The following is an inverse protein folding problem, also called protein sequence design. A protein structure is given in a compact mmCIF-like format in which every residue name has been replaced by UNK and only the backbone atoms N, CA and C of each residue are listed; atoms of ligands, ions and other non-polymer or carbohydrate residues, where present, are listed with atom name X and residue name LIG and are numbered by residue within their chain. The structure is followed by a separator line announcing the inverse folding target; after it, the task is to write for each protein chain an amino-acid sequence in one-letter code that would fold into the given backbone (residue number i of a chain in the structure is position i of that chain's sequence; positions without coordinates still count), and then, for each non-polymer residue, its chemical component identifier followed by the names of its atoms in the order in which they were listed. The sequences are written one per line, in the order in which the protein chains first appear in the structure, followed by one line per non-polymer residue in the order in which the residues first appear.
data_IF_418477326521
#
_entry.id   IF_418477326521
#
_cell.length_a   1.000
_cell.length_b   1.000
_cell.length_c   1.000
_cell.angle_alpha   90.00
_cell.angle_beta   90.00
_cell.angle_gamma   90.00
#
_symmetry.space_group_name_H-M   'P 1'
#
loop_
_entity.id
_entity.type
_entity.pdbx_description
1 polymer ?
#
# COMPACT_ATOMS: atom_id res chain seq x y z
N UNK A 1 -21.36 17.21 -37.60
CA UNK A 1 -20.25 18.65 -36.58
C UNK A 1 -19.61 17.27 -36.08
N UNK A 2 -18.30 17.39 -36.19
CA UNK A 2 -17.24 16.52 -35.50
C UNK A 2 -16.77 17.44 -34.25
N UNK A 3 -16.84 17.22 -33.16
CA UNK A 3 -16.45 17.72 -31.58
C UNK A 3 -14.61 17.78 -32.03
N UNK A 4 -14.29 19.45 -32.22
CA UNK A 4 -13.13 19.28 -32.04
C UNK A 4 -12.18 19.15 -31.50
N UNK A 5 -12.68 18.65 -29.81
CA UNK A 5 -11.88 18.27 -28.53
C UNK A 5 -11.77 16.77 -28.35
N UNK A 6 -12.04 16.07 -29.27
CA UNK A 6 -12.15 14.48 -28.98
C UNK A 6 -10.27 14.08 -29.03
N UNK A 7 -9.93 13.98 -27.63
CA UNK A 7 -8.86 13.15 -27.90
C UNK A 7 -8.36 12.59 -28.91
N UNK A 8 -7.68 12.05 -29.44
CA UNK A 8 -7.02 11.23 -30.58
C UNK A 8 -6.75 9.50 -29.82
N UNK A 9 -7.16 8.99 -29.73
CA UNK A 9 -7.45 7.34 -29.13
C UNK A 9 -8.09 6.59 -27.93
N UNK A 10 -9.77 7.69 -27.92
CA UNK A 10 -11.00 7.85 -27.19
C UNK A 10 -11.84 6.46 -27.51
N UNK A 11 -11.52 5.61 -28.45
CA UNK A 11 -12.59 4.75 -29.43
C UNK A 11 -12.81 3.57 -28.13
N UNK A 12 -13.86 3.16 -28.43
CA UNK A 12 -14.77 1.95 -27.54
C UNK A 12 -14.16 0.70 -28.04
N UNK A 13 -13.39 0.06 -27.00
CA UNK A 13 -12.33 -1.20 -27.40
C UNK A 13 -13.16 -2.21 -27.83
N UNK A 14 -12.81 -2.94 -28.76
CA UNK A 14 -13.61 -3.75 -29.42
C UNK A 14 -13.89 -4.89 -28.50
N UNK A 15 -15.40 -5.04 -28.67
CA UNK A 15 -16.20 -6.32 -27.37
C UNK A 15 -15.65 -7.21 -27.38
N UNK A 16 -14.49 -7.86 -28.34
CA UNK A 16 -13.69 -9.34 -28.66
C UNK A 16 -13.07 -9.43 -27.85
N UNK A 17 -12.12 -8.13 -27.74
CA UNK A 17 -10.99 -8.45 -26.24
C UNK A 17 -11.01 -8.92 -25.06
N UNK A 18 -12.48 -8.61 -24.74
CA UNK A 18 -13.21 -8.93 -23.51
C UNK A 18 -13.64 -10.23 -23.45
N UNK A 19 -13.55 -11.16 -24.65
CA UNK A 19 -13.88 -12.72 -24.28
C UNK A 19 -12.28 -13.21 -25.01
N UNK A 20 -11.62 -12.90 -24.83
CA UNK A 20 -9.60 -13.74 -25.39
C UNK A 20 -9.58 -13.89 -23.81
N UNK A 21 -10.02 -14.81 -23.36
CA UNK A 21 -9.28 -15.76 -22.10
C UNK A 21 -7.50 -15.69 -22.05
N UNK A 22 -7.03 -16.06 -23.15
CA UNK A 22 -5.33 -16.01 -23.02
C UNK A 22 -4.65 -14.41 -22.49
N UNK A 23 -5.30 -13.56 -22.80
CA UNK A 23 -4.72 -12.29 -22.18
C UNK A 23 -5.19 -12.32 -20.19
N UNK A 24 -6.25 -12.85 -19.48
CA UNK A 24 -7.17 -13.47 -18.62
C UNK A 24 -6.29 -14.27 -18.01
N UNK A 25 -5.53 -15.17 -18.62
CA UNK A 25 -4.60 -16.36 -17.89
C UNK A 25 -3.47 -15.58 -17.54
N UNK A 26 -2.65 -14.51 -18.29
CA UNK A 26 -1.24 -14.56 -18.63
C UNK A 26 -0.85 -13.75 -16.93
N UNK A 27 -1.86 -12.88 -16.34
CA UNK A 27 -1.21 -11.84 -15.54
C UNK A 27 -0.29 -10.71 -16.00
N UNK A 28 -0.88 -10.07 -17.13
CA UNK A 28 0.01 -9.46 -18.36
C UNK A 28 -0.58 -8.10 -16.91
N UNK A 29 0.65 -7.44 -17.01
CA UNK A 29 0.52 -5.73 -16.15
C UNK A 29 -0.23 -5.52 -17.62
N UNK A 30 -1.26 -4.49 -17.03
CA UNK A 30 -1.91 -3.50 -17.99
C UNK A 30 -1.71 -2.51 -19.09
N UNK A 31 0.01 -2.25 -18.31
CA UNK A 31 0.69 -1.24 -19.45
C UNK A 31 1.21 -1.85 -20.35
N UNK A 32 1.52 -3.42 -20.21
CA UNK A 32 2.17 -4.37 -21.43
C UNK A 32 1.10 -4.45 -22.50
N UNK A 33 -0.13 -4.98 -22.31
CA UNK A 33 -1.60 -5.02 -22.41
C UNK A 33 -1.90 -3.88 -23.16
N UNK A 34 -1.46 -2.37 -22.94
CA UNK A 34 -1.59 -1.95 -23.69
C UNK A 34 -1.17 -1.26 -24.83
N UNK A 35 0.47 -1.75 -24.23
CA UNK A 35 1.53 -1.50 -25.06
C UNK A 35 1.38 -2.28 -26.48
N UNK A 36 1.51 -3.42 -26.27
CA UNK A 36 0.64 -4.14 -27.62
C UNK A 36 -0.25 -4.12 -28.45
N UNK A 37 -1.45 -3.62 -27.45
CA UNK A 37 -2.94 -3.30 -28.52
C UNK A 37 -2.30 -2.26 -29.23
N UNK A 38 -1.45 -1.11 -28.66
CA UNK A 38 -1.14 0.54 -29.24
C UNK A 38 -0.12 0.17 -30.49
N UNK A 39 0.44 -1.25 -30.22
CA UNK A 39 0.53 -1.80 -32.06
C UNK A 39 0.41 -2.62 -32.77
N UNK A 40 -1.04 -2.61 -32.83
CA UNK A 40 -2.12 -3.25 -33.33
C UNK A 40 -1.58 -4.63 -33.93
N UNK A 41 -1.48 -5.39 -32.23
CA UNK A 41 -0.85 -6.56 -32.41
C UNK A 41 -2.48 -7.39 -31.65
N UNK A 42 -3.07 -8.20 -32.16
CA UNK A 42 -4.10 -9.00 -31.54
C UNK A 42 -3.35 -10.27 -30.39
N UNK A 43 -4.03 -10.00 -29.20
CA UNK A 43 -3.81 -10.62 -28.21
C UNK A 43 -3.49 -12.17 -28.22
N UNK A 44 -4.01 -12.85 -29.53
CA UNK A 44 -3.39 -14.05 -30.06
C UNK A 44 -2.14 -14.15 -30.61
N UNK A 45 -1.44 -13.17 -31.09
CA UNK A 45 -0.15 -13.02 -31.59
C UNK A 45 1.10 -12.73 -30.49
N UNK A 46 0.60 -12.16 -29.44
CA UNK A 46 1.62 -12.11 -28.55
C UNK A 46 2.47 -13.01 -27.91
N UNK A 47 3.70 -13.51 -28.57
CA UNK A 47 4.86 -14.52 -27.79
C UNK A 47 4.69 -13.91 -26.30
N UNK A 48 4.02 -14.88 -25.16
CA UNK A 48 4.09 -14.45 -23.36
C UNK A 48 5.03 -15.15 -23.37
N UNK A 49 5.55 -16.16 -23.79
CA UNK A 49 7.12 -16.63 -23.17
C UNK A 49 8.19 -15.52 -23.57
N UNK A 50 7.97 -15.15 -24.76
CA UNK A 50 8.95 -13.69 -24.76
C UNK A 50 8.63 -12.75 -24.15
N UNK A 51 7.47 -12.41 -23.65
CA UNK A 51 7.35 -11.24 -22.42
C UNK A 51 7.75 -11.41 -21.58
N UNK A 52 7.54 -13.04 -20.77
CA UNK A 52 8.09 -13.26 -19.51
C UNK A 52 9.85 -13.72 -19.40
N UNK A 53 10.55 -13.73 -20.45
CA UNK A 53 11.76 -14.28 -20.09
C UNK A 53 12.36 -12.70 -20.84
N UNK A 54 11.88 -11.45 -21.26
CA UNK A 54 12.18 -10.12 -21.00
C UNK A 54 11.81 -9.22 -19.21
N UNK A 55 10.95 -9.99 -18.46
CA UNK A 55 10.55 -9.42 -17.14
C UNK A 55 10.47 -10.92 -16.85
N UNK A 56 11.67 -11.74 -16.14
CA UNK A 56 11.11 -12.83 -15.59
C UNK A 56 10.86 -12.63 -14.02
N UNK A 57 10.78 -11.21 -13.56
CA UNK A 57 10.42 -10.69 -11.81
C UNK A 57 9.15 -10.05 -11.96
N UNK A 58 8.42 -10.33 -12.79
CA UNK A 58 6.70 -9.62 -12.12
C UNK A 58 6.15 -10.93 -11.70
N UNK A 59 6.74 -10.72 -10.44
CA UNK A 59 6.05 -12.09 -9.35
C UNK A 59 4.44 -10.92 -9.02
N UNK A 60 4.00 -10.05 -9.63
CA UNK A 60 2.28 -9.73 -9.52
C UNK A 60 2.61 -9.38 -7.86
N UNK A 61 3.73 -9.03 -7.24
CA UNK A 61 3.81 -8.01 -5.96
C UNK A 61 3.73 -6.71 -6.02
N UNK A 62 2.99 -5.85 -5.68
CA UNK A 62 2.58 -4.65 -5.73
C UNK A 62 4.08 -3.76 -4.51
N UNK A 63 4.80 -3.25 -5.51
CA UNK A 63 5.82 -2.31 -4.46
C UNK A 63 5.26 -1.06 -3.64
N UNK A 64 5.15 -1.24 -2.80
CA UNK A 64 4.86 -0.09 -1.46
C UNK A 64 5.40 1.31 -1.89
N UNK A 65 4.78 2.03 -1.76
CA UNK A 65 4.73 3.35 -2.35
C UNK A 65 5.93 4.58 -1.23
N UNK A 66 7.45 4.47 -2.00
CA UNK A 66 7.97 5.21 -0.94
C UNK A 66 7.92 6.23 -0.91
N UNK A 67 6.81 7.42 -1.42
CA UNK A 67 7.09 8.51 -1.23
C UNK A 67 6.11 8.94 -0.28
N UNK A 68 5.13 7.80 0.02
CA UNK A 68 3.82 7.29 1.03
C UNK A 68 4.78 7.53 2.88
N UNK A 69 5.60 6.31 2.45
CA UNK A 69 7.13 6.14 3.44
C UNK A 69 7.09 7.37 3.87
N UNK A 70 8.11 7.88 3.07
CA UNK A 70 8.65 9.36 3.69
C UNK A 70 8.46 9.83 4.39
N UNK A 71 7.11 10.52 3.35
CA UNK A 71 5.90 11.40 4.23
C UNK A 71 5.43 10.96 5.48
N UNK A 72 4.69 9.61 5.69
CA UNK A 72 4.89 9.22 7.52
C UNK A 72 5.96 9.21 8.17
N UNK A 73 6.66 8.78 7.72
CA UNK A 73 8.30 8.69 8.76
C UNK A 73 8.38 10.10 9.29
N UNK A 74 8.48 11.27 8.07
CA UNK A 74 9.03 12.61 8.88
C UNK A 74 7.84 13.00 9.65
N UNK A 75 6.56 13.68 9.29
CA UNK A 75 5.52 13.77 10.04
C UNK A 75 5.37 12.94 11.53
N UNK A 76 6.02 11.50 11.09
CA UNK A 76 4.84 10.91 12.70
C UNK A 76 6.01 10.24 13.62
N UNK A 77 7.34 10.57 13.02
CA UNK A 77 8.27 9.70 13.67
C UNK A 77 8.76 10.76 14.10
N UNK A 78 9.61 10.90 15.43
CA UNK A 78 10.59 11.85 16.20
C UNK A 78 11.57 11.98 15.17
N UNK A 79 13.23 12.49 14.90
CA UNK A 79 14.01 12.69 14.39
C UNK A 79 15.00 11.59 15.52
N UNK A 80 15.59 10.43 14.33
CA UNK A 80 16.19 9.79 14.68
C UNK A 80 15.92 8.59 15.34
N UNK A 81 14.29 8.24 15.43
CA UNK A 81 13.66 7.32 16.58
C UNK A 81 13.12 6.47 15.45
N UNK A 82 12.71 5.41 16.02
CA UNK A 82 12.81 3.84 16.35
C UNK A 82 11.63 3.69 15.54
N UNK A 83 11.33 2.22 14.55
CA UNK A 83 10.11 2.34 13.76
C UNK A 83 9.87 0.70 13.90
N UNK A 84 8.43 0.15 14.31
CA UNK A 84 7.90 -1.12 14.06
C UNK A 84 6.87 -1.03 13.33
N UNK A 85 7.51 -2.29 12.10
CA UNK A 85 6.70 -2.94 11.02
C UNK A 85 6.14 -4.46 11.32
N UNK A 86 5.00 -4.54 11.96
CA UNK A 86 5.21 -6.34 12.07
C UNK A 86 4.51 -6.80 10.63
N UNK A 87 4.53 -6.07 10.04
CA UNK A 87 4.45 -6.79 8.29
C UNK A 87 5.13 -5.97 7.23
N UNK A 88 5.71 -6.61 7.51
CA UNK A 88 7.44 -6.14 6.65
C UNK A 88 7.48 -6.39 5.08
N UNK A 89 7.08 -6.97 4.90
CA UNK A 89 6.57 -7.49 3.48
C UNK A 89 8.41 -7.09 2.67
N UNK A 90 8.07 -6.30 1.77
CA UNK A 90 8.99 -5.71 0.71
C UNK A 90 10.03 -5.01 1.68
N UNK A 91 10.92 -4.57 0.46
CA UNK A 91 11.97 -3.35 1.36
C UNK A 91 12.11 -2.20 1.57
N UNK A 92 10.93 -1.56 1.06
CA UNK A 92 10.66 -0.07 0.36
C UNK A 92 10.79 0.08 2.04
N UNK A 93 9.70 0.04 2.51
CA UNK A 93 9.22 0.81 4.10
C UNK A 93 10.50 0.74 5.14
N UNK A 94 11.91 -0.66 5.24
CA UNK A 94 12.81 -0.64 5.64
C UNK A 94 14.03 0.16 5.16
N UNK A 95 14.24 -0.08 3.81
CA UNK A 95 14.92 1.07 3.37
C UNK A 95 14.85 2.56 3.32
N UNK A 96 13.85 3.21 3.07
CA UNK A 96 13.18 4.48 3.02
C UNK A 96 13.73 4.80 4.07
N UNK A 97 13.31 4.45 6.18
CA UNK A 97 13.35 4.38 6.78
C UNK A 97 14.97 4.61 7.30
N UNK A 98 15.65 3.83 6.42
CA UNK A 98 17.33 3.68 6.86
C UNK A 98 17.95 5.51 5.99
N UNK A 99 17.29 5.46 4.86
CA UNK A 99 17.92 6.17 4.21
C UNK A 99 17.56 8.10 4.56
N UNK A 100 16.23 8.09 5.52
CA UNK A 100 15.70 8.86 6.49
C UNK A 100 16.68 8.64 7.62
N UNK A 101 17.33 8.25 8.36
CA UNK A 101 18.08 7.97 9.59
C UNK A 101 17.14 7.51 10.60
N UNK A 102 16.21 6.86 10.10
CA UNK A 102 15.23 6.36 11.05
C UNK A 102 16.18 4.76 11.65
N UNK A 103 15.93 4.15 12.87
CA UNK A 103 15.73 2.54 13.24
C UNK A 103 14.92 1.98 12.71
N UNK A 104 14.98 0.88 11.88
CA UNK A 104 13.44 0.03 11.78
C UNK A 104 14.04 -0.86 11.54
N UNK A 105 12.64 -2.05 12.52
CA UNK A 105 12.41 -3.48 13.13
C UNK A 105 11.16 -3.82 11.90
N UNK A 106 11.15 -4.74 11.09
CA UNK A 106 10.67 -5.36 10.52
C UNK A 106 10.50 -6.93 10.90
N UNK A 107 9.38 -7.40 10.33
CA UNK A 107 8.80 -8.87 11.07
C UNK A 107 7.87 -9.00 10.06
N UNK A 108 8.35 -10.64 9.51
CA UNK A 108 7.46 -10.85 8.38
C UNK A 108 7.95 -12.69 8.53
N UNK A 109 6.74 -13.51 7.96
CA UNK A 109 6.89 -15.04 7.96
C UNK A 109 7.76 -15.22 7.02
N UNK A 110 8.12 -14.76 6.05
CA UNK A 110 8.78 -15.13 4.64
C UNK A 110 10.35 -14.76 4.83
N UNK A 111 11.28 -15.98 5.29
CA UNK A 111 12.34 -15.87 5.61
C UNK A 111 12.99 -15.12 4.39
N UNK A 112 12.21 -16.13 2.89
CA UNK A 112 12.86 -15.74 1.23
C UNK A 112 12.77 -14.11 1.07
N UNK A 113 11.49 -13.61 1.62
CA UNK A 113 11.62 -12.30 1.14
C UNK A 113 12.46 -11.19 1.86
N UNK A 114 12.70 -12.04 3.35
CA UNK A 114 13.59 -10.82 3.95
C UNK A 114 14.75 -11.21 3.39
N UNK A 115 15.74 -12.69 3.34
CA UNK A 115 16.94 -12.09 2.47
C UNK A 115 17.00 -11.48 1.30
N UNK A 116 16.08 -11.38 0.50
CA UNK A 116 15.45 -10.41 -0.64
C UNK A 116 15.90 -8.94 -0.27
N UNK A 117 15.37 -8.42 0.98
CA UNK A 117 15.07 -7.14 1.33
C UNK A 117 16.55 -6.63 1.89
N UNK A 118 17.67 -7.87 2.41
CA UNK A 118 18.77 -7.84 3.00
C UNK A 118 19.55 -7.63 1.96
N UNK A 119 19.63 -7.97 0.74
CA UNK A 119 20.30 -8.02 -0.20
C UNK A 119 20.17 -6.48 -1.14
N UNK A 120 18.89 -5.96 -1.26
CA UNK A 120 18.55 -4.79 -1.53
C UNK A 120 19.01 -4.04 -0.48
N UNK A 121 19.25 -3.74 0.74
CA UNK A 121 19.61 -3.03 1.62
C UNK A 121 21.12 -3.12 1.73
N UNK A 122 22.06 -3.98 1.09
CA UNK A 122 23.40 -3.89 1.10
C UNK A 122 23.85 -2.90 0.18
N UNK A 123 22.82 -2.86 -1.42
CA UNK A 123 23.31 -1.93 -1.93
C UNK A 123 22.70 -0.84 -1.90
N UNK A 124 22.40 -0.53 -1.44
CA UNK A 124 21.39 1.06 -1.33
C UNK A 124 21.04 1.65 0.04
N UNK A 125 21.43 0.59 0.77
CA UNK A 125 21.60 1.61 2.51
C UNK A 125 23.21 1.57 2.69
N UNK A 126 23.76 3.06 3.47
CA UNK A 126 24.81 3.42 4.05
C UNK A 126 25.07 2.45 4.51
N UNK A 127 25.54 3.44 5.89
CA UNK A 127 25.98 2.78 7.94
C UNK A 127 24.81 2.08 8.71
N UNK A 128 23.46 2.91 8.64
CA UNK A 128 21.86 1.97 8.91
C UNK A 128 21.28 1.47 8.36
N UNK A 129 21.13 0.35 8.77
CA UNK A 129 20.62 -0.46 7.80
C UNK A 129 19.33 -1.18 8.48
N UNK A 130 18.64 -0.77 7.79
CA UNK A 130 17.18 -1.77 7.98
C UNK A 130 17.41 -3.43 9.32
N UNK A 131 16.62 -3.62 10.14
CA UNK A 131 16.69 -5.08 11.02
C UNK A 131 15.36 -5.68 10.18
N UNK A 132 15.32 -6.83 9.68
CA UNK A 132 14.38 -7.93 9.38
C UNK A 132 14.68 -9.26 10.65
N UNK A 133 13.34 -9.90 10.95
CA UNK A 133 13.07 -10.57 11.61
C UNK A 133 12.06 -11.20 10.92
N UNK A 134 12.74 -13.08 10.70
CA UNK A 134 11.61 -13.84 10.05
C UNK A 134 10.86 -14.62 11.07
N UNK A 135 9.83 -14.47 11.45
CA UNK A 135 8.70 -15.03 12.56
C UNK A 135 7.14 -14.52 12.06
N UNK A 136 6.63 -15.34 12.82
CA UNK A 136 5.06 -14.88 13.28
C UNK A 136 4.75 -13.49 14.15
N UNK A 137 4.06 -12.41 13.57
CA UNK A 137 3.98 -11.00 13.98
C UNK A 137 3.14 -11.50 15.47
N UNK A 138 2.39 -12.35 15.72
CA UNK A 138 1.54 -12.65 16.80
C UNK A 138 2.80 -12.55 18.06
N UNK A 139 3.99 -12.89 17.76
CA UNK A 139 5.23 -12.93 18.77
C UNK A 139 5.61 -11.92 18.99
N UNK A 140 5.20 -10.11 18.47
CA UNK A 140 6.10 -9.65 17.96
C UNK A 140 6.97 -9.09 19.26
N UNK A 141 6.40 -8.91 20.34
CA UNK A 141 6.97 -8.67 21.90
C UNK A 141 8.29 -9.40 21.79
N UNK A 142 8.19 -10.49 21.89
CA UNK A 142 9.31 -11.45 21.83
C UNK A 142 10.21 -11.35 20.98
N UNK A 143 10.14 -11.62 19.57
CA UNK A 143 11.02 -11.22 18.23
C UNK A 143 11.54 -9.67 17.98
N UNK A 144 10.96 -8.82 18.24
CA UNK A 144 11.45 -7.38 18.45
C UNK A 144 11.42 -6.38 19.61
N UNK A 145 11.78 -7.40 20.95
CA UNK A 145 11.73 -6.66 22.13
C UNK A 145 12.37 -4.78 22.24
N UNK A 146 11.13 -4.79 22.93
CA UNK A 146 11.57 -2.74 22.69
C UNK A 146 10.79 -1.77 22.96
N UNK A 147 10.85 -0.58 22.83
CA UNK A 147 10.00 0.42 22.82
C UNK A 147 10.28 1.56 21.32
N UNK A 148 9.06 1.79 20.85
CA UNK A 148 8.93 2.38 19.31
C UNK A 148 8.64 3.45 19.32
N UNK A 149 9.03 4.57 18.77
CA UNK A 149 8.92 5.96 18.47
C UNK A 149 7.38 5.87 17.42
N UNK A 150 7.39 4.62 16.37
CA UNK A 150 6.65 4.71 15.36
C UNK A 150 5.93 3.68 15.51
N UNK A 151 4.91 3.13 14.46
CA UNK A 151 4.53 1.95 13.93
C UNK A 151 3.91 1.81 12.44
N UNK A 152 4.57 1.64 12.12
CA UNK A 152 4.13 1.65 10.21
C UNK A 152 3.81 0.27 9.55
N UNK A 153 3.01 0.47 8.67
CA UNK A 153 2.78 -1.08 8.28
C UNK A 153 1.65 -0.98 7.10
N UNK A 154 1.63 -2.22 6.01
CA UNK A 154 0.43 -2.29 5.43
C UNK A 154 0.18 -3.90 5.62
N UNK A 155 -0.75 -4.08 6.24
CA UNK A 155 -1.16 -5.68 6.55
C UNK A 155 -1.42 -6.47 5.54
N UNK A 156 -1.78 -7.71 5.41
CA UNK A 156 -2.42 -8.45 4.33
C UNK A 156 -3.74 -8.23 4.58
N UNK A 157 -4.36 -8.42 3.23
CA UNK A 157 -5.79 -8.27 3.46
C UNK A 157 -6.60 -9.86 3.29
N UNK A 158 -6.67 -10.59 4.25
CA UNK A 158 -7.26 -11.61 5.01
C UNK A 158 -6.53 -12.67 3.58
N UNK A 159 -7.83 -13.27 3.27
CA UNK A 159 -8.19 -14.48 1.85
C UNK A 159 -8.02 -13.60 0.11
N UNK A 160 -7.43 -12.18 0.35
CA UNK A 160 -7.12 -11.81 -0.91
C UNK A 160 -6.54 -12.34 -1.49
N UNK A 161 -5.07 -12.68 -1.21
CA UNK A 161 -4.14 -12.82 -1.68
C UNK A 161 -3.16 -13.54 -0.69
N UNK A 162 -3.49 -15.01 -1.00
CA UNK A 162 -2.43 -16.56 -0.35
C UNK A 162 -0.85 -16.42 -0.40
N UNK A 163 -0.23 -16.12 0.48
CA UNK A 163 1.17 -15.74 0.43
C UNK A 163 1.78 -17.36 0.69
N UNK A 164 1.58 -17.83 1.62
CA UNK A 164 2.46 -19.18 1.69
C UNK A 164 1.25 -20.23 1.98
N UNK A 165 1.90 -21.33 2.41
CA UNK A 165 0.99 -22.82 2.88
C UNK A 165 1.32 -22.81 4.66
N UNK A 166 2.00 -21.80 5.12
CA UNK A 166 1.94 -21.88 6.56
C UNK A 166 1.00 -21.43 7.49
N UNK A 167 0.44 -22.18 8.21
CA UNK A 167 -0.35 -21.67 9.48
C UNK A 167 -0.52 -20.77 10.34
N UNK A 168 0.49 -20.01 10.12
CA UNK A 168 0.54 -18.60 10.93
C UNK A 168 0.69 -17.74 9.65
N UNK A 169 0.55 -17.95 8.53
CA UNK A 169 0.23 -17.20 7.61
C UNK A 169 -1.42 -16.36 7.94
N UNK A 170 -1.53 -14.88 7.60
CA UNK A 170 -2.81 -14.60 8.09
C UNK A 170 -3.69 -14.76 7.23
N UNK A 171 -3.20 -14.93 5.62
CA UNK A 171 -3.92 -14.93 4.71
C UNK A 171 -4.68 -16.54 4.01
N UNK A 172 -4.08 -17.34 4.91
CA UNK A 172 -4.78 -18.71 4.85
C UNK A 172 -5.80 -18.91 5.63
N UNK A 173 -5.71 -18.22 6.92
CA UNK A 173 -7.12 -18.51 8.16
C UNK A 173 -8.62 -17.96 7.76
N UNK A 174 -9.55 -18.46 8.62
CA UNK A 174 -10.38 -18.51 7.98
C UNK A 174 -10.75 -16.70 8.53
N UNK A 175 -11.79 -16.15 7.87
CA UNK A 175 -11.88 -14.42 8.73
C UNK A 175 -11.84 -14.02 10.05
N UNK A 176 -12.87 -14.94 11.10
CA UNK A 176 -12.93 -14.40 12.38
C UNK A 176 -11.36 -15.28 13.16
N UNK A 177 -10.90 -15.65 12.29
CA UNK A 177 -9.22 -16.01 13.15
C UNK A 177 -8.50 -15.04 12.67
N UNK A 178 -8.46 -14.47 11.79
CA UNK A 178 -7.52 -13.36 11.12
C UNK A 178 -7.88 -11.99 11.71
N UNK A 179 -9.14 -11.87 11.75
CA UNK A 179 -9.28 -10.73 12.31
C UNK A 179 -8.85 -10.57 14.05
N UNK A 180 -8.87 -11.74 14.64
CA UNK A 180 -8.53 -12.64 15.88
C UNK A 180 -7.33 -12.39 15.96
N UNK A 181 -6.42 -12.33 15.32
CA UNK A 181 -4.73 -12.71 15.52
C UNK A 181 -4.56 -11.00 14.76
N UNK A 182 -4.84 -10.84 13.91
CA UNK A 182 -4.25 -9.28 13.39
C UNK A 182 -5.10 -8.31 14.69
N UNK A 183 -6.03 -8.77 15.54
CA UNK A 183 -5.87 -7.41 16.74
C UNK A 183 -5.37 -8.09 17.78
N UNK A 184 -4.50 -8.90 17.66
CA UNK A 184 -3.39 -8.92 18.87
C UNK A 184 -2.52 -8.68 18.47
N UNK A 185 -1.72 -8.96 17.39
CA UNK A 185 -0.80 -7.77 16.51
C UNK A 185 -0.99 -6.70 16.95
N UNK A 186 -1.79 -5.69 17.07
CA UNK A 186 -1.70 -4.54 17.13
C UNK A 186 -1.89 -4.38 18.21
N UNK A 187 -2.36 -4.98 19.42
CA UNK A 187 -2.40 -4.95 20.52
C UNK A 187 -1.35 -4.82 21.05
N UNK A 188 -0.42 -6.15 20.65
CA UNK A 188 0.83 -6.13 21.02
C UNK A 188 1.73 -5.25 20.62
N UNK A 189 1.40 -4.57 18.94
CA UNK A 189 2.18 -3.27 18.77
C UNK A 189 2.24 -1.76 19.71
N UNK A 190 1.08 -1.93 20.14
CA UNK A 190 0.53 -0.77 20.47
C UNK A 190 0.73 -0.49 21.92
N UNK A 191 1.27 -2.03 22.70
CA UNK A 191 1.58 -1.97 23.88
C UNK A 191 3.09 -1.33 24.07
N UNK A 192 4.05 -1.92 22.82
CA UNK A 192 5.32 -1.56 22.17
C UNK A 192 5.71 0.15 22.38
N UNK A 193 4.35 0.83 21.79
CA UNK A 193 4.59 2.24 21.41
C UNK A 193 4.85 2.82 22.39
N UNK A 194 5.86 3.17 22.39
CA UNK A 194 6.32 4.51 23.92
C UNK A 194 4.87 5.78 24.09
N UNK A 195 4.64 6.20 25.17
CA UNK A 195 3.92 7.37 25.35
C UNK A 195 3.64 8.63 24.11
N UNK A 196 2.79 9.14 23.87
CA UNK A 196 2.77 10.42 23.01
C UNK A 196 3.44 10.30 21.43
N UNK A 197 2.94 8.68 21.03
CA UNK A 197 3.74 8.44 19.84
C UNK A 197 2.31 8.18 18.72
N UNK A 198 2.58 7.99 17.58
CA UNK A 198 1.96 7.48 16.57
C UNK A 198 1.78 6.15 16.03
N UNK A 199 0.90 5.63 15.37
CA UNK A 199 0.70 4.56 14.85
C UNK A 199 0.32 4.93 13.06
N UNK A 200 0.70 4.13 12.21
CA UNK A 200 -0.20 4.34 10.73
C UNK A 200 -0.33 2.88 10.25
N UNK A 201 -1.34 2.55 9.84
CA UNK A 201 -1.43 1.55 8.94
C UNK A 201 -2.37 1.84 7.54
N UNK A 202 -1.40 1.41 6.59
CA UNK A 202 -2.40 1.56 5.10
C UNK A 202 -3.24 0.18 4.88
N UNK A 203 -4.20 0.67 4.67
CA UNK A 203 -5.03 -0.54 4.52
C UNK A 203 -6.54 -0.43 3.59
N UNK A 204 -7.24 -1.34 2.99
CA UNK A 204 -8.13 -0.92 2.25
C UNK A 204 -9.54 -2.00 2.53
N UNK A 205 -10.85 -1.38 1.96
CA UNK A 205 -11.77 -2.88 2.51
C UNK A 205 -11.91 -3.56 1.24
N UNK A 206 -11.46 -4.66 1.27
CA UNK A 206 -11.85 -6.00 0.02
C UNK A 206 -13.44 -6.60 0.78
N UNK A 207 -13.69 -7.51 -0.48
CA UNK A 207 -14.73 -8.08 -0.59
C UNK A 207 -14.33 -9.55 -0.64
N UNK A 208 -15.61 -10.53 0.56
CA UNK A 208 -15.91 -11.83 0.59
C UNK A 208 -16.08 -12.28 -1.03
N UNK A 209 -16.19 -13.51 -0.34
CA UNK A 209 -16.45 -14.59 -1.99
C UNK A 209 -17.95 -14.74 -2.32
N UNK A 210 -19.01 -13.76 -1.27
CA UNK A 210 -20.65 -13.64 -1.78
C UNK A 210 -20.27 -12.20 -2.48
N UNK A 211 -19.35 -11.49 -2.05
CA UNK A 211 -19.06 -10.10 -2.74
C UNK A 211 -19.64 -8.74 -2.05
N UNK A 212 -19.42 -9.37 -0.93
CA UNK A 212 -19.90 -7.87 0.38
C UNK A 212 -18.24 -7.92 0.98
N UNK A 213 -18.53 -6.12 1.37
CA UNK A 213 -17.25 -5.97 2.27
C UNK A 213 -16.83 -6.62 3.81
N UNK A 214 -15.93 -6.85 3.67
CA UNK A 214 -15.71 -7.20 5.25
C UNK A 214 -15.66 -6.49 5.72
N UNK A 215 -15.81 -4.78 5.72
CA UNK A 215 -15.37 -3.81 6.56
C UNK A 215 -13.96 -3.48 7.31
N UNK A 216 -12.50 -4.05 6.87
CA UNK A 216 -11.35 -3.99 7.04
C UNK A 216 -10.99 -2.69 8.09
N UNK A 217 -11.51 -2.01 7.13
CA UNK A 217 -11.05 -0.49 7.67
C UNK A 217 -11.63 -0.50 8.79
N UNK A 218 -12.89 -0.44 9.45
CA UNK A 218 -13.62 -0.39 10.73
C UNK A 218 -12.76 -1.27 11.49
N UNK A 219 -12.53 -2.55 11.24
CA UNK A 219 -12.05 -3.72 12.24
C UNK A 219 -10.47 -3.24 12.39
N UNK A 220 -9.93 -2.97 11.66
CA UNK A 220 -8.38 -1.75 11.97
C UNK A 220 -8.55 -0.70 12.84
N UNK A 221 -9.80 0.60 12.76
CA UNK A 221 -9.87 1.36 13.85
C UNK A 221 -10.24 0.53 15.21
N UNK A 222 -11.53 -0.22 14.89
CA UNK A 222 -11.43 -1.03 16.34
C UNK A 222 -10.55 -1.36 17.25
N UNK A 223 -9.81 -2.19 16.21
CA UNK A 223 -8.24 -2.49 17.10
C UNK A 223 -7.66 -1.69 17.53
N UNK A 224 -7.19 -0.46 17.07
CA UNK A 224 -6.11 0.29 17.61
C UNK A 224 -7.03 0.72 18.44
N UNK A 225 -8.74 1.32 18.94
CA UNK A 225 -8.87 1.70 19.66
C UNK A 225 -9.26 1.08 21.35
N UNK A 226 -9.24 0.03 21.19
CA UNK A 226 -9.01 -1.42 21.79
C UNK A 226 -8.15 -1.78 22.33
N UNK A 227 -6.63 -1.23 21.77
CA UNK A 227 -5.85 -1.27 22.47
C UNK A 227 -4.99 0.12 22.77
N UNK A 228 -5.91 1.01 22.83
CA UNK A 228 -5.63 2.47 23.62
C UNK A 228 -5.27 3.58 22.82
N UNK A 229 -5.01 3.24 21.28
CA UNK A 229 -4.51 3.99 20.37
C UNK A 229 -5.64 5.02 19.70
N UNK A 230 -5.98 5.78 19.93
CA UNK A 230 -7.18 6.66 19.00
C UNK A 230 -7.55 7.33 17.43
N UNK A 231 -8.03 7.02 16.72
CA UNK A 231 -7.82 7.61 15.12
C UNK A 231 -7.49 8.94 15.10
N UNK A 232 -6.26 9.28 14.66
CA UNK A 232 -5.89 10.94 15.06
C UNK A 232 -6.38 11.39 13.49
N UNK A 233 -5.62 10.83 12.37
CA UNK A 233 -5.85 11.34 11.21
C UNK A 233 -6.08 10.14 9.98
N UNK A 234 -7.17 10.52 8.83
CA UNK A 234 -7.71 9.65 7.49
C UNK A 234 -6.78 10.29 6.65
N UNK A 235 -6.09 9.88 5.80
CA UNK A 235 -6.07 10.32 4.22
C UNK A 235 -5.92 9.51 3.27
N UNK A 236 -6.19 9.39 2.00
CA UNK A 236 -6.37 8.57 0.87
C UNK A 236 -5.49 8.60 -0.10
N UNK A 237 -5.06 7.32 0.39
CA UNK A 237 -4.09 7.23 -0.90
C UNK A 237 -4.69 6.35 -2.20
N UNK A 238 -4.31 7.14 -3.03
CA UNK A 238 -5.06 7.22 -4.86
C UNK A 238 -4.27 6.51 -5.30
N UNK A 239 -4.67 4.90 -5.68
CA UNK A 239 -3.65 3.80 -6.52
C UNK A 239 -4.40 4.03 -8.02
N UNK A 240 -2.88 4.01 -8.82
CA UNK A 240 -3.26 4.02 -10.45
C UNK A 240 -4.53 3.08 -10.67
N UNK A 241 -5.13 3.60 -11.36
CA UNK A 241 -6.47 3.21 -12.26
C UNK A 241 -6.10 1.73 -12.79
N UNK A 242 -4.90 1.64 -13.21
CA UNK A 242 -4.57 0.17 -13.89
C UNK A 242 -5.79 -0.66 -14.94
N UNK A 243 -5.97 -1.77 -14.42
CA UNK A 243 -7.29 -2.67 -15.38
C UNK A 243 -8.44 -2.59 -14.69
N UNK A 244 -8.51 -1.57 -13.81
CA UNK A 244 -9.87 -1.06 -13.57
C UNK A 244 -11.28 -0.78 -14.60
N UNK A 245 -10.62 0.21 -15.27
CA UNK A 245 -11.43 0.44 -16.44
C UNK A 245 -12.03 -0.42 -17.80
N UNK A 246 -11.25 -1.68 -17.65
CA UNK A 246 -11.31 -2.56 -18.56
C UNK A 246 -12.92 -3.98 -17.71
N UNK A 247 -12.34 -3.68 -16.62
CA UNK A 247 -13.46 -4.81 -15.68
C UNK A 247 -14.20 -3.81 -14.76
N UNK A 248 -14.46 -2.50 -15.33
CA UNK A 248 -15.67 -1.61 -14.42
C UNK A 248 -16.98 -2.41 -14.94
N UNK A 249 -17.20 -1.77 -16.58
CA UNK A 249 -17.79 -2.23 -16.89
C UNK A 249 -19.11 -3.96 -16.72
N UNK A 250 -18.38 -4.26 -17.02
CA UNK A 250 -18.47 -6.23 -16.88
C UNK A 250 -18.69 -6.14 -15.34
N UNK A 251 -18.22 -5.64 -14.23
CA UNK A 251 -18.48 -5.84 -12.74
C UNK A 251 -19.76 -5.22 -12.48
N UNK A 252 -19.59 -3.71 -13.27
CA UNK A 252 -21.10 -3.20 -12.94
C UNK A 252 -22.54 -3.81 -13.92
N UNK A 253 -22.23 -4.25 -14.56
CA UNK A 253 -23.51 -5.29 -15.36
C UNK A 253 -23.89 -6.11 -14.28
N UNK A 254 -22.72 -7.29 -13.81
CA UNK A 254 -22.63 -8.80 -13.19
C UNK A 254 -23.64 -8.38 -11.73
N UNK A 255 -22.88 -7.15 -11.54
CA UNK A 255 -23.23 -7.45 -9.63
C UNK A 255 -23.07 -5.97 -9.22
N UNK A 256 -23.90 -4.92 -9.90
CA UNK A 256 -23.12 -3.25 -9.58
C UNK A 256 -22.42 -2.65 -8.79
N UNK A 257 -21.51 -3.99 -8.93
CA UNK A 257 -19.72 -3.58 -8.18
C UNK A 257 -19.09 -2.36 -9.12
N UNK A 258 -18.83 -1.11 -7.59
CA UNK A 258 -18.48 -0.43 -8.07
C UNK A 258 -16.75 -0.74 -7.99
N UNK A 259 -15.71 0.02 -8.61
CA UNK A 259 -14.00 0.24 -8.77
C UNK A 259 -13.80 0.45 -7.32
N UNK A 260 -12.65 0.42 -6.69
CA UNK A 260 -11.71 0.81 -5.67
C UNK A 260 -10.30 1.05 -6.45
N UNK A 261 -10.11 2.45 -6.25
CA UNK A 261 -9.07 3.20 -6.48
C UNK A 261 -7.87 3.68 -5.96
N UNK A 262 -8.19 2.80 -4.34
CA UNK A 262 -7.81 4.16 -3.29
C UNK A 262 -7.94 2.93 -2.09
N UNK A 263 -6.89 3.26 -1.18
CA UNK A 263 -6.07 2.99 -0.23
C UNK A 263 -6.66 3.76 1.36
N UNK A 264 -6.81 3.61 2.31
CA UNK A 264 -6.87 4.24 3.67
C UNK A 264 -5.68 4.39 4.24
N UNK A 265 -4.92 5.55 5.15
CA UNK A 265 -4.02 5.55 5.14
C UNK A 265 -4.48 6.09 7.30
N UNK A 266 -4.53 5.37 7.82
CA UNK A 266 -5.30 5.23 9.18
C UNK A 266 -4.05 5.66 9.72
N UNK A 267 -4.55 7.03 11.00
CA UNK A 267 -3.23 7.59 11.61
C UNK A 267 -3.91 7.39 13.15
N UNK A 268 -3.24 7.22 14.22
CA UNK A 268 -3.46 7.00 15.41
C UNK A 268 -2.39 7.27 16.36
N UNK A 269 -2.69 7.90 17.03
CA UNK A 269 -2.56 8.60 18.80
C UNK A 269 -2.60 7.97 19.60
N UNK A 270 -1.26 7.22 20.22
CA UNK A 270 -1.46 7.05 21.74
C UNK A 270 -0.71 7.80 22.68
N UNK A 271 -1.68 9.01 22.91
CA UNK A 271 -1.36 10.11 24.50
C UNK A 271 -2.33 11.29 24.28
N UNK A 272 -1.22 12.26 24.89
CA UNK A 272 -2.16 13.40 24.99
C UNK A 272 -1.79 14.51 23.86
N UNK A 273 -2.62 14.55 23.12
CA UNK A 273 -2.52 15.62 21.38
C UNK A 273 -2.14 17.11 22.02
N UNK A 274 -1.79 17.55 23.29
CA UNK A 274 -0.91 18.77 23.89
C UNK A 274 0.37 18.47 23.17
N UNK A 275 1.00 17.07 23.76
CA UNK A 275 2.39 16.60 23.54
C UNK A 275 2.69 16.88 22.46
N UNK A 276 2.34 16.49 21.11
CA UNK A 276 2.28 16.61 20.03
C UNK A 276 3.72 17.76 19.87
N UNK A 277 3.49 18.80 19.46
CA UNK A 277 4.31 19.90 19.07
C UNK A 277 5.55 20.09 20.08
N UNK A 278 5.35 19.36 20.88
CA UNK A 278 6.82 19.24 21.83
C UNK A 278 7.61 17.65 21.33
N UNK A 279 6.79 16.85 21.01
CA UNK A 279 7.49 15.53 20.53
C UNK A 279 8.49 15.84 18.77
N UNK A 280 7.46 16.23 18.29
CA UNK A 280 7.74 16.04 16.87
C UNK A 280 8.45 17.28 16.72
N UNK A 281 8.00 18.65 17.29
CA UNK A 281 8.69 19.91 16.64
C UNK A 281 7.82 20.53 15.35
N UNK A 282 8.52 21.23 14.40
CA UNK A 282 8.09 21.65 13.48
C UNK A 282 8.26 20.94 12.05
N UNK A 283 7.55 21.04 11.30
CA UNK A 283 7.86 20.45 9.94
C UNK A 283 8.06 21.18 9.09
N UNK A 284 9.08 21.41 8.15
CA UNK A 284 9.80 22.17 6.95
C UNK A 284 9.02 21.90 6.12
N UNK A 285 7.93 22.83 5.41
CA UNK A 285 7.60 22.34 3.90
C UNK A 285 8.04 23.53 2.98
N UNK A 286 8.68 22.64 1.86
CA UNK A 286 9.49 23.07 1.29
C UNK A 286 8.54 24.20 0.47
N UNK A 287 9.35 25.62 0.11
CA UNK A 287 8.68 26.65 -0.45
C UNK A 287 7.72 26.22 -1.70
N UNK A 288 6.28 26.07 -1.32
CA UNK A 288 5.52 25.91 -2.24
C UNK A 288 5.08 27.33 -2.94
N UNK A 289 5.86 27.69 -3.54
CA UNK A 289 5.23 28.49 -4.62
C UNK A 289 3.81 27.95 -5.32
N UNK A 290 3.04 27.80 -4.71
CA UNK A 290 1.91 27.82 -5.08
C UNK A 290 1.28 29.37 -6.38
N UNK A 291 1.82 29.20 -7.73
CA UNK A 291 1.47 30.06 -8.52
C UNK A 291 -0.17 29.78 -8.75
N UNK A 292 -0.62 30.91 -7.54
CA UNK A 292 -2.15 30.86 -7.99
C UNK A 292 -2.11 31.34 -9.35
N UNK A 293 -2.40 30.80 -10.53
CA UNK A 293 -2.77 31.35 -11.89
C UNK A 293 -4.12 32.16 -11.43
N UNK A 294 -4.44 33.32 -10.84
CA UNK A 294 -5.32 34.06 -11.27
C UNK A 294 -6.04 34.13 -12.71
N UNK A 295 -7.10 33.61 -12.26
CA UNK A 295 -8.32 33.49 -13.59
C UNK A 295 -8.19 34.81 -13.94
N UNK A 296 -8.19 35.74 -14.17
CA UNK A 296 -8.65 37.14 -13.98
C UNK A 296 -8.27 37.66 -15.47
N UNK A 297 -7.36 37.08 -16.15
CA UNK A 297 -7.06 37.09 -17.63
C UNK A 297 -7.80 36.54 -18.67
N UNK A 298 -8.40 35.94 -18.39
CA UNK A 298 -9.82 35.27 -19.45
C UNK A 298 -10.83 36.40 -20.12
N UNK A 299 -11.18 37.31 -19.43
CA UNK A 299 -11.98 37.88 -19.90
C UNK A 299 -11.51 39.38 -20.64
N UNK A 300 -10.31 39.63 -21.12
CA UNK A 300 -9.62 40.68 -21.58
C UNK A 300 -9.38 40.83 -23.51
N UNK A 301 -9.93 39.28 -24.18
CA UNK A 301 -9.82 39.24 -24.85
C UNK A 301 -11.18 38.85 -26.47
N UNK A 302 -12.48 39.46 -25.56
CA UNK A 302 -13.71 39.54 -26.28
C UNK A 302 -14.61 40.56 -26.52
N UNK A 303 -13.85 41.80 -26.83
CA UNK A 303 -14.61 43.05 -27.86
C UNK A 303 -13.69 43.26 -29.16
#
# INVERSE_FOLDING_TARGET
MKNPNAIPGGGAMPLDWAKDKKANLLGMSDTNARYMYAKGKPASEVDVDAIKALHPETTGTSIFDPVLCELCFRWFTPAGGSILDPFAGGSVRGIVAAQLGFTYTGIDLSARQLAANEEQARTICGKLKPRWITGDSQNVATLAPGAYDFIFSCPPYGDLEVYSEDAADLSTMAHADFIAAYRRIIAAGVAMLKPNRFACFVVGDFRDKQGFYRNFVADTITAFQDAGAMLYNEAILVTAVGSLPIRAGRMFQAGRKLGKTHQNVLVFYNGETKCIRENFGDVEFGDTELSVHDGSQAQANAE
#
